data_IF_028762677929
#
_entry.id   IF_028762677929
#
_cell.length_a   1.000
_cell.length_b   1.000
_cell.length_c   1.000
_cell.angle_alpha   90.00
_cell.angle_beta   90.00
_cell.angle_gamma   90.00
#
_symmetry.space_group_name_H-M   'P 1'
#
loop_
_entity.id
_entity.type
_entity.pdbx_description
1 polymer ?
#
# COMPACT_ATOMS: atom_id res chain seq x y z
N UNK A 1 21.68 20.42 -11.93
CA UNK A 1 22.42 19.05 -11.22
C UNK A 1 21.51 19.39 -9.67
N UNK A 2 20.56 18.37 -9.56
CA UNK A 2 20.04 17.45 -8.50
C UNK A 2 19.85 16.09 -8.15
N UNK A 3 21.13 15.32 -7.88
CA UNK A 3 21.83 14.43 -7.92
C UNK A 3 20.74 13.79 -6.63
N UNK A 4 19.43 13.52 -6.48
CA UNK A 4 18.72 12.33 -5.06
C UNK A 4 19.64 10.93 -5.74
N UNK A 5 20.34 11.11 -4.63
CA UNK A 5 21.51 9.79 -4.19
C UNK A 5 20.62 9.91 -2.79
N UNK A 6 19.88 8.26 -2.43
CA UNK A 6 19.17 8.00 -1.67
C UNK A 6 18.03 7.20 -2.24
N UNK A 7 18.12 6.08 -2.51
CA UNK A 7 17.57 5.37 -1.44
C UNK A 7 17.37 3.69 -2.62
N UNK A 8 18.66 3.18 -3.16
CA UNK A 8 18.87 1.53 -3.03
C UNK A 8 18.69 0.81 -1.84
N UNK A 9 17.41 1.13 -1.22
CA UNK A 9 17.51 0.40 0.51
C UNK A 9 15.91 -0.50 -0.31
N UNK A 10 15.81 -1.52 -1.23
CA UNK A 10 14.31 -2.25 -0.70
C UNK A 10 13.38 -1.58 -1.42
N UNK A 11 13.10 -0.63 -2.42
CA UNK A 11 11.66 0.16 -2.49
C UNK A 11 10.56 -1.07 -2.51
N UNK A 12 9.86 -1.24 -1.19
CA UNK A 12 8.91 -2.23 -1.08
C UNK A 12 7.21 -1.51 -1.65
N UNK A 13 7.25 -2.24 -3.21
CA UNK A 13 6.27 -0.95 -4.05
C UNK A 13 4.48 -1.19 -3.78
N UNK A 14 4.55 -2.42 -2.89
CA UNK A 14 3.35 -3.02 -2.16
C UNK A 14 3.08 -2.15 -1.21
N UNK A 15 1.75 -1.38 -0.90
CA UNK A 15 1.12 -1.28 0.10
C UNK A 15 -0.31 -1.70 0.50
N UNK A 16 -0.62 -1.25 1.34
CA UNK A 16 -1.94 -2.04 2.07
C UNK A 16 -2.90 -0.95 3.01
N UNK A 17 -3.73 -0.09 1.74
CA UNK A 17 -4.62 0.41 2.37
C UNK A 17 -5.93 -0.02 3.19
N UNK A 18 -6.14 0.12 3.98
CA UNK A 18 -7.78 -0.06 4.73
C UNK A 18 -7.85 1.35 4.39
N UNK A 19 -9.29 1.37 3.86
CA UNK A 19 -10.56 2.48 3.95
C UNK A 19 -11.34 1.63 4.54
N UNK A 20 -12.24 2.72 5.64
CA UNK A 20 -13.16 2.49 6.22
C UNK A 20 -14.18 3.20 6.11
N UNK A 21 -15.13 2.73 5.59
CA UNK A 21 -16.95 3.76 5.05
C UNK A 21 -16.88 5.06 5.71
N UNK A 22 -16.44 5.47 6.36
CA UNK A 22 -15.95 6.90 6.87
C UNK A 22 -15.15 8.01 6.43
N UNK A 23 -14.89 7.07 5.20
CA UNK A 23 -13.83 7.65 4.33
C UNK A 23 -12.31 7.70 4.93
N UNK A 24 -11.82 7.26 6.13
CA UNK A 24 -10.33 7.55 6.66
C UNK A 24 -9.95 6.42 5.63
N UNK A 25 -8.59 6.57 5.46
CA UNK A 25 -7.63 6.32 4.90
C UNK A 25 -6.43 5.86 5.53
N UNK A 26 -6.25 4.34 6.22
CA UNK A 26 -4.94 4.29 6.92
C UNK A 26 -4.51 2.75 6.16
N UNK A 27 -2.87 3.27 6.12
CA UNK A 27 -1.55 2.45 5.45
C UNK A 27 -1.52 1.81 6.90
N UNK A 28 -1.83 0.25 6.43
CA UNK A 28 -1.88 -0.64 7.19
C UNK A 28 -0.33 -1.46 7.63
N UNK A 29 -0.03 -1.51 6.55
CA UNK A 29 2.06 -1.76 5.91
C UNK A 29 2.14 -1.51 4.72
N UNK A 30 3.53 -1.94 4.04
CA UNK A 30 4.14 -1.69 2.99
C UNK A 30 5.35 -2.92 3.12
N UNK A 31 5.10 -3.46 1.90
CA UNK A 31 5.20 -4.79 1.38
C UNK A 31 5.85 -5.08 -0.16
N UNK A 32 6.93 -5.71 0.24
CA UNK A 32 8.28 -6.47 -0.73
C UNK A 32 7.45 -6.55 -2.07
N UNK A 33 6.38 -7.48 -1.91
CA UNK A 33 5.84 -8.86 -2.86
C UNK A 33 3.71 -8.00 -2.55
N UNK A 34 3.55 -8.57 -3.78
CA UNK A 34 2.38 -8.29 -3.88
C UNK A 34 1.53 -9.52 -3.23
N UNK A 35 2.12 -10.52 -2.81
CA UNK A 35 0.94 -12.08 -2.56
C UNK A 35 1.46 -11.48 -0.77
N UNK A 36 2.48 -10.93 -0.48
CA UNK A 36 2.53 -10.40 0.77
C UNK A 36 1.18 -9.62 1.43
N UNK A 37 0.93 -8.47 0.31
CA UNK A 37 -0.06 -7.21 0.54
C UNK A 37 -1.27 -8.56 0.60
N UNK A 38 -1.53 -9.12 -0.48
CA UNK A 38 -2.69 -9.47 -0.56
C UNK A 38 -3.13 -10.20 0.42
N UNK A 39 -2.23 -10.98 1.33
CA UNK A 39 -2.59 -11.93 2.25
C UNK A 39 -2.85 -11.14 3.26
N UNK A 40 -1.96 -9.54 3.71
CA UNK A 40 -2.07 -9.52 4.43
C UNK A 40 -3.99 -8.69 4.47
N UNK A 41 -4.62 -8.45 3.25
CA UNK A 41 -5.50 -7.67 3.07
C UNK A 41 -6.81 -8.84 3.18
N UNK A 42 -6.59 -10.12 2.64
CA UNK A 42 -7.20 -10.76 2.81
C UNK A 42 -7.11 -11.49 4.23
N UNK A 43 -6.22 -11.71 5.30
CA UNK A 43 -6.45 -11.46 6.88
C UNK A 43 -7.11 -10.88 7.67
N UNK A 44 -6.65 -9.53 7.17
CA UNK A 44 -7.23 -7.98 7.80
C UNK A 44 -8.52 -7.55 7.56
N UNK A 45 -8.99 -8.54 6.04
CA UNK A 45 -10.93 -8.34 5.77
C UNK A 45 -11.71 -9.26 6.47
N UNK A 46 -10.86 -10.29 6.86
CA UNK A 46 -11.14 -11.78 7.58
C UNK A 46 -11.75 -11.45 9.21
N UNK A 47 -10.57 -11.14 9.19
CA UNK A 47 -10.72 -10.39 10.82
C UNK A 47 -11.38 -8.45 10.78
N UNK A 48 -12.51 -8.22 10.38
CA UNK A 48 -13.06 -6.46 10.27
C UNK A 48 -14.51 -7.00 11.30
N UNK A 49 -14.15 -7.42 11.82
CA UNK A 49 -15.64 -7.16 12.86
C UNK A 49 -16.32 -6.11 12.20
N UNK A 50 -17.52 -6.55 11.57
CA UNK A 50 -18.26 -5.57 11.67
C UNK A 50 -18.70 -4.17 10.96
N UNK A 51 -17.28 -3.67 10.23
CA UNK A 51 -17.84 -2.59 9.18
C UNK A 51 -17.21 -3.04 7.92
N UNK A 52 -17.87 -2.02 6.80
CA UNK A 52 -17.39 -2.33 5.60
C UNK A 52 -16.01 -2.02 4.92
N UNK A 53 -15.13 -2.54 6.03
CA UNK A 53 -13.92 -1.96 5.58
C UNK A 53 -13.32 -2.57 4.35
N UNK A 54 -12.71 -1.94 3.42
CA UNK A 54 -12.49 -2.09 1.94
C UNK A 54 -10.28 -2.34 1.92
N UNK A 55 -9.58 -3.30 2.36
CA UNK A 55 -8.68 -3.13 1.89
C UNK A 55 -8.38 -3.41 0.68
N UNK A 56 -7.30 -2.15 0.53
CA UNK A 56 -6.95 -1.91 -0.92
C UNK A 56 -5.36 -2.28 -1.10
N UNK A 57 -5.07 -3.24 -2.49
CA UNK A 57 -3.57 -3.02 -2.12
C UNK A 57 -3.17 -2.30 -3.50
N UNK A 58 -2.43 -1.26 -3.06
CA UNK A 58 -2.12 -0.32 -4.23
C UNK A 58 0.01 -0.35 -4.47
N UNK A 59 0.17 -0.56 -5.10
CA UNK A 59 1.48 -0.32 -6.31
C UNK A 59 1.80 0.76 -6.33
N UNK A 60 3.15 1.42 -5.36
CA UNK A 60 4.31 2.44 -5.82
C UNK A 60 4.65 1.68 -6.58
N UNK A 61 4.03 2.53 -7.83
CA UNK A 61 4.96 2.44 -9.06
C UNK A 61 6.28 3.55 -8.99
N UNK A 62 7.46 3.31 -8.88
CA UNK A 62 8.61 4.07 -9.13
C UNK A 62 8.72 4.88 -10.54
N UNK A 63 7.51 5.45 -10.43
CA UNK A 63 7.44 5.84 -12.16
C UNK A 63 6.69 6.93 -12.50
N UNK A 64 6.01 7.46 -11.68
CA UNK A 64 5.20 8.80 -12.07
C UNK A 64 6.22 9.86 -11.37
N UNK A 65 7.36 10.21 -11.88
CA UNK A 65 8.24 10.87 -11.64
C UNK A 65 7.99 11.83 -13.59
N UNK A 66 7.32 12.65 -14.13
CA UNK A 66 7.59 13.05 -15.66
C UNK A 66 6.45 12.50 -16.41
N UNK A 67 5.33 12.80 -16.84
CA UNK A 67 5.08 13.66 -18.14
C UNK A 67 3.46 14.24 -18.25
N UNK A 68 3.40 15.53 -18.84
CA UNK A 68 2.08 16.45 -18.49
C UNK A 68 2.68 17.58 -18.41
#
# INVERSE_FOLDING_TARGET
MRSVSGDSGTVLPWHVIRQDGNGNSYRVGTYATRSEAQQVAERLGKNGDGGADSYLVERMDRGSGGRG
#
